data_IF_583641586012
#
_entry.id   IF_583641586012
#
_cell.length_a   1.000
_cell.length_b   1.000
_cell.length_c   1.000
_cell.angle_alpha   90.00
_cell.angle_beta   90.00
_cell.angle_gamma   90.00
#
_symmetry.space_group_name_H-M   'P 1'
#
loop_
_entity.id
_entity.type
_entity.pdbx_description
1 polymer ?
#
# COMPACT_ATOMS: atom_id res chain seq x y z
N UNK A 1 -16.46 0.76 -12.43
CA UNK A 1 -15.19 2.09 -11.86
C UNK A 1 -13.97 1.84 -13.22
N UNK A 2 -13.58 3.51 -13.05
CA UNK A 2 -11.86 2.85 -13.71
C UNK A 2 -10.99 2.96 -13.05
N UNK A 3 -9.68 2.18 -13.27
CA UNK A 3 -8.13 2.07 -12.91
C UNK A 3 -8.11 3.40 -12.72
N UNK A 4 -6.70 4.50 -11.93
CA UNK A 4 -6.32 5.35 -11.58
C UNK A 4 -5.06 5.17 -11.73
N UNK A 5 -4.88 6.17 -12.66
CA UNK A 5 -3.12 6.45 -13.01
C UNK A 5 -2.21 7.39 -12.46
N UNK A 6 -1.56 6.88 -11.76
CA UNK A 6 -0.13 7.74 -11.01
C UNK A 6 0.52 7.43 -11.43
N UNK A 7 1.67 8.88 -11.98
CA UNK A 7 3.12 8.90 -11.88
C UNK A 7 3.84 7.39 -12.66
N UNK A 8 3.31 7.56 -14.11
CA UNK A 8 3.28 6.00 -14.30
C UNK A 8 2.71 4.49 -14.28
N UNK A 9 1.96 4.42 -12.52
CA UNK A 9 1.93 3.37 -12.23
C UNK A 9 0.22 3.50 -12.49
N UNK A 10 -0.63 2.29 -12.32
CA UNK A 10 -1.64 2.07 -12.65
C UNK A 10 -1.82 1.15 -11.20
N UNK A 11 -3.08 2.17 -10.90
CA UNK A 11 -4.00 1.35 -9.61
C UNK A 11 -5.61 0.89 -9.78
N UNK A 12 -5.72 -0.61 -9.84
CA UNK A 12 -6.78 -1.14 -10.58
C UNK A 12 -7.79 -1.09 -9.07
N UNK A 13 -9.08 -0.84 -9.06
CA UNK A 13 -9.93 -0.98 -8.50
C UNK A 13 -11.99 -1.70 -8.44
N UNK A 14 -11.64 -1.92 -9.97
CA UNK A 14 -12.77 -2.55 -10.18
C UNK A 14 -12.64 -4.11 -10.23
N UNK A 15 -12.63 -4.88 -9.17
CA UNK A 15 -12.72 -5.86 -9.12
C UNK A 15 -13.95 -6.20 -7.65
N UNK A 16 -14.09 -7.20 -6.90
CA UNK A 16 -14.76 -7.76 -5.80
C UNK A 16 -14.11 -7.07 -4.52
N UNK A 17 -15.13 -6.26 -3.69
CA UNK A 17 -14.60 -5.97 -2.45
C UNK A 17 -13.16 -4.92 -2.45
N UNK A 18 -12.89 -4.33 -3.61
CA UNK A 18 -12.44 -3.32 -4.11
C UNK A 18 -12.40 -2.41 -2.80
N UNK A 19 -11.23 -1.34 -2.29
CA UNK A 19 -11.68 -0.11 -2.10
C UNK A 19 -10.70 1.07 -1.84
N UNK A 20 -10.43 1.42 -2.90
CA UNK A 20 -9.17 2.64 -3.04
C UNK A 20 -10.22 3.96 -3.85
N UNK A 21 -10.16 5.34 -3.08
CA UNK A 21 -10.92 6.02 -3.55
C UNK A 21 -9.81 7.24 -4.36
N UNK A 22 -8.87 7.43 -3.84
CA UNK A 22 -7.80 8.46 -4.71
C UNK A 22 -6.63 8.23 -4.62
N UNK A 23 -5.55 8.21 -5.26
CA UNK A 23 -3.98 8.64 -5.68
C UNK A 23 -3.36 9.64 -5.38
N UNK A 24 -2.19 9.80 -4.91
CA UNK A 24 -1.57 11.27 -5.21
C UNK A 24 0.59 10.46 -5.10
N UNK A 25 0.73 10.85 -5.83
CA UNK A 25 2.71 10.76 -5.93
C UNK A 25 2.90 11.98 -4.84
N UNK A 26 3.87 11.48 -3.62
CA UNK A 26 4.92 12.12 -2.75
C UNK A 26 6.02 12.72 -3.73
N UNK A 27 6.21 13.58 -3.74
CA UNK A 27 7.03 14.67 -4.42
C UNK A 27 8.39 14.08 -3.68
N UNK A 28 9.88 13.71 -4.37
CA UNK A 28 10.35 13.34 -4.14
C UNK A 28 11.38 14.20 -3.70
N UNK A 29 11.97 14.40 -2.15
CA UNK A 29 12.57 15.87 -1.78
C UNK A 29 14.16 15.42 -1.67
N UNK A 30 14.68 15.76 -3.16
CA UNK A 30 15.93 16.02 -3.17
C UNK A 30 17.15 16.58 -2.23
N UNK A 31 16.51 17.20 -0.91
CA UNK A 31 17.69 17.28 0.38
C UNK A 31 17.75 16.63 0.76
N UNK A 32 17.14 15.21 1.13
CA UNK A 32 17.50 13.69 2.04
C UNK A 32 18.34 12.79 1.34
N UNK A 33 18.93 13.62 -0.32
CA UNK A 33 19.74 12.93 -0.73
C UNK A 33 21.41 13.11 -0.44
N UNK A 34 21.44 14.47 0.33
CA UNK A 34 22.30 15.71 0.30
C UNK A 34 22.74 15.18 1.61
N UNK A 35 21.93 15.26 2.30
CA UNK A 35 22.16 14.16 4.07
C UNK A 35 22.73 13.34 4.10
N UNK A 36 22.81 12.30 3.40
CA UNK A 36 23.05 10.99 3.58
C UNK A 36 24.67 10.95 3.43
N UNK A 37 25.24 11.64 2.68
CA UNK A 37 26.56 11.74 1.96
C UNK A 37 27.79 12.37 2.89
N UNK A 38 27.63 12.55 4.34
CA UNK A 38 28.41 13.56 4.84
C UNK A 38 28.76 12.89 6.27
N UNK A 39 28.70 11.48 6.39
CA UNK A 39 29.38 10.96 7.70
C UNK A 39 29.85 9.67 7.80
N UNK A 40 31.31 9.68 7.17
CA UNK A 40 32.55 8.70 7.39
C UNK A 40 32.26 8.74 8.64
N UNK A 41 32.16 7.35 9.21
CA UNK A 41 32.43 6.92 10.41
C UNK A 41 32.07 5.18 10.49
N UNK A 42 33.08 4.48 10.68
CA UNK A 42 33.40 2.92 10.12
C UNK A 42 32.57 2.12 11.50
N UNK A 43 31.16 1.83 10.80
CA UNK A 43 29.98 0.84 11.28
C UNK A 43 29.51 0.91 10.27
N UNK A 44 29.16 -0.54 9.44
CA UNK A 44 27.93 -0.83 8.91
C UNK A 44 26.52 -0.75 8.77
N UNK A 45 25.98 0.84 8.77
CA UNK A 45 24.81 0.61 8.72
C UNK A 45 24.49 0.69 7.33
N UNK A 46 23.23 -0.21 7.48
CA UNK A 46 22.24 -0.36 6.30
C UNK A 46 22.00 0.66 6.31
N UNK A 47 22.40 1.20 5.07
CA UNK A 47 21.80 2.58 4.84
C UNK A 47 20.10 2.58 4.65
N UNK A 48 19.04 3.11 5.20
CA UNK A 48 17.34 2.48 4.85
C UNK A 48 17.44 2.76 3.25
N UNK A 49 17.07 1.79 2.73
CA UNK A 49 16.60 1.95 1.30
C UNK A 49 15.50 2.68 0.94
N UNK A 50 15.96 4.04 0.21
CA UNK A 50 14.88 4.98 -0.35
C UNK A 50 14.43 4.39 -0.84
N UNK A 51 12.99 4.60 -1.21
CA UNK A 51 12.15 4.16 -2.30
C UNK A 51 11.87 5.27 -3.48
N UNK A 52 12.03 4.28 -4.73
CA UNK A 52 11.79 5.12 -6.06
C UNK A 52 10.40 6.07 -6.24
N UNK A 53 9.74 5.29 -5.69
CA UNK A 53 8.00 6.26 -5.92
C UNK A 53 8.10 6.01 -4.17
N UNK A 54 7.12 7.11 -3.48
CA UNK A 54 5.89 7.13 -2.95
C UNK A 54 4.77 7.58 -3.16
N UNK A 55 3.56 7.04 -2.93
CA UNK A 55 2.22 7.54 -2.85
C UNK A 55 1.39 7.78 -1.54
N UNK A 56 0.57 8.84 -1.84
CA UNK A 56 -0.83 8.57 -0.59
C UNK A 56 -1.86 8.25 -1.05
N UNK A 57 -2.27 7.50 -0.97
CA UNK A 57 -3.37 6.45 -0.76
C UNK A 57 -4.45 6.39 -0.28
N UNK A 58 -6.10 6.65 -0.36
CA UNK A 58 -7.31 6.86 0.54
C UNK A 58 -8.00 5.75 -0.05
N UNK A 59 -9.11 5.53 1.17
CA UNK A 59 -9.98 4.61 1.04
C UNK A 59 -11.13 5.23 0.92
N UNK A 60 -12.41 4.97 0.31
CA UNK A 60 -14.20 5.23 0.82
C UNK A 60 -14.14 4.80 1.94
N UNK A 61 -15.00 5.60 3.19
CA UNK A 61 -15.69 5.04 4.34
C UNK A 61 -16.56 3.56 3.67
N UNK A 62 -17.14 3.03 4.56
CA UNK A 62 -17.64 1.75 5.05
C UNK A 62 -19.20 2.28 3.99
N UNK A 63 -20.07 1.61 3.45
CA UNK A 63 -21.02 2.03 2.78
C UNK A 63 -20.88 3.50 2.00
N UNK A 64 -19.95 4.14 1.67
CA UNK A 64 -19.83 5.34 1.10
C UNK A 64 -20.47 5.13 -0.27
N UNK A 65 -20.97 7.04 -0.18
CA UNK A 65 -22.25 7.31 -1.73
C UNK A 65 -23.88 6.46 -1.19
N UNK A 66 -23.92 5.82 0.53
CA UNK A 66 -25.15 5.41 0.49
C UNK A 66 -25.88 5.75 1.58
N UNK A 67 -26.89 5.93 2.35
CA UNK A 67 -27.56 6.45 3.38
C UNK A 67 -26.78 5.50 4.73
N UNK A 68 -26.30 4.36 4.46
CA UNK A 68 -25.83 3.65 5.63
C UNK A 68 -24.54 4.13 5.65
N UNK A 69 -23.75 4.77 5.06
CA UNK A 69 -22.40 5.50 5.12
C UNK A 69 -22.04 5.75 6.44
N UNK A 70 -20.69 5.91 7.00
CA UNK A 70 -20.32 5.78 8.20
C UNK A 70 -18.58 6.31 8.07
N UNK A 71 -18.13 6.61 9.00
CA UNK A 71 -16.68 7.30 9.11
C UNK A 71 -15.72 6.52 9.41
N UNK A 72 -16.01 5.12 9.42
CA UNK A 72 -14.75 4.04 9.16
C UNK A 72 -14.01 4.01 7.76
N UNK A 73 -12.87 3.86 7.96
CA UNK A 73 -11.89 3.33 6.95
C UNK A 73 -10.96 2.90 7.37
N UNK A 74 -10.87 1.36 7.61
CA UNK A 74 -10.09 0.16 7.74
C UNK A 74 -9.61 -0.54 6.70
N UNK A 75 -10.96 -0.88 5.73
CA UNK A 75 -10.82 -2.00 4.64
C UNK A 75 -10.30 -1.29 3.33
N UNK A 76 -8.82 -1.63 2.89
CA UNK A 76 -8.50 -1.28 1.54
C UNK A 76 -8.48 -2.63 1.07
N UNK A 77 -8.60 -2.53 -0.30
CA UNK A 77 -7.96 -3.36 -1.60
C UNK A 77 -7.94 -3.08 -2.68
N UNK A 78 -6.87 -3.14 -3.07
CA UNK A 78 -6.49 -2.58 -4.64
C UNK A 78 -5.44 -3.56 -5.13
N UNK A 79 -5.31 -3.63 -6.88
CA UNK A 79 -4.27 -4.15 -7.30
C UNK A 79 -3.52 -2.60 -7.59
N UNK A 80 -1.90 -3.14 -8.52
CA UNK A 80 -1.28 -1.94 -8.74
C UNK A 80 -0.48 -2.53 -9.77
N UNK A 81 -0.12 -1.96 -10.92
CA UNK A 81 0.74 -2.25 -12.20
C UNK A 81 1.92 -1.32 -12.26
N UNK A 82 3.03 -1.66 -11.81
CA UNK A 82 3.90 -0.93 -11.65
C UNK A 82 4.39 -0.36 -12.79
N UNK A 83 5.03 0.68 -13.61
CA UNK A 83 6.18 1.01 -14.61
C UNK A 83 7.11 0.26 -14.98
N UNK A 84 7.84 -0.44 -13.75
CA UNK A 84 9.06 -1.34 -14.02
C UNK A 84 9.34 -1.82 -13.15
N UNK A 85 9.84 -2.98 -13.33
CA UNK A 85 10.41 -4.24 -12.22
C UNK A 85 11.37 -3.45 -11.34
N UNK A 86 11.09 -4.57 -10.28
CA UNK A 86 12.44 -4.29 -9.05
C UNK A 86 12.56 -3.09 -8.86
N UNK A 87 11.23 -1.85 -8.88
CA UNK A 87 11.60 -0.62 -8.38
C UNK A 87 11.12 -1.01 -6.90
N UNK A 88 11.60 -0.07 -5.75
CA UNK A 88 11.16 -0.37 -4.46
C UNK A 88 9.56 1.11 -4.14
N UNK A 89 8.41 1.09 -4.06
CA UNK A 89 7.43 1.43 -4.09
C UNK A 89 6.91 1.52 -2.45
N UNK A 90 6.93 3.14 -1.62
CA UNK A 90 6.60 3.03 -0.19
C UNK A 90 4.78 3.45 -0.64
N UNK A 91 4.11 2.76 0.07
CA UNK A 91 2.66 3.06 -0.10
C UNK A 91 2.00 3.61 1.12
N UNK A 92 1.55 4.59 1.52
CA UNK A 92 1.22 5.45 2.41
C UNK A 92 -0.65 5.27 2.48
N UNK A 93 -1.22 4.45 3.08
CA UNK A 93 -2.51 3.96 3.48
C UNK A 93 -3.12 5.59 4.19
N UNK A 94 -3.64 6.62 3.86
CA UNK A 94 -3.98 8.05 4.41
C UNK A 94 -5.35 7.64 5.43
N UNK A 95 -5.28 8.25 6.40
CA UNK A 95 -6.53 8.52 6.87
C UNK A 95 -7.63 7.15 7.27
N UNK A 96 -6.59 6.49 7.67
CA UNK A 96 -7.03 5.02 8.42
C UNK A 96 -7.75 5.14 9.62
N UNK A 97 -8.94 4.51 9.71
CA UNK A 97 -9.67 4.41 11.28
C UNK A 97 -7.72 4.01 12.14
N UNK A 98 -7.85 4.37 13.71
CA UNK A 98 -6.66 4.47 13.90
C UNK A 98 -6.38 3.03 14.84
N UNK A 99 -5.47 2.34 13.87
CA UNK A 99 -5.54 1.04 14.38
C UNK A 99 -3.75 0.87 14.98
N UNK A 100 -3.29 1.42 15.18
CA UNK A 100 -2.11 1.27 15.97
C UNK A 100 -1.54 0.20 16.80
N UNK A 101 -2.67 0.02 17.79
CA UNK A 101 -2.25 -0.81 18.36
C UNK A 101 -2.11 -2.44 17.86
N UNK A 102 -2.76 -2.70 16.71
CA UNK A 102 -2.79 -4.24 15.96
C UNK A 102 -1.52 -4.08 15.52
N UNK A 103 -1.43 -2.82 14.23
CA UNK A 103 0.04 -3.10 13.94
C UNK A 103 1.16 -3.33 14.77
N UNK A 104 1.37 -2.56 15.68
CA UNK A 104 2.53 -2.58 17.15
C UNK A 104 2.27 -4.41 17.06
N UNK A 105 1.46 -4.63 17.21
CA UNK A 105 1.34 -6.79 17.25
C UNK A 105 1.72 -7.07 16.70
N UNK A 106 2.52 -6.34 15.29
CA UNK A 106 3.23 -7.43 14.53
C UNK A 106 1.91 -7.39 13.38
N UNK A 107 0.59 -7.07 13.25
CA UNK A 107 0.10 -7.09 11.90
C UNK A 107 0.58 -6.76 10.41
N UNK A 108 0.82 -6.99 9.37
CA UNK A 108 1.11 -6.24 8.27
C UNK A 108 -0.28 -6.81 7.39
N UNK A 109 -0.64 -6.35 6.37
CA UNK A 109 -0.95 -6.16 5.54
C UNK A 109 -0.57 -7.22 4.40
N UNK A 110 -1.39 -7.56 3.37
CA UNK A 110 -1.10 -8.68 2.52
C UNK A 110 -0.76 -8.43 1.04
N UNK A 111 -0.55 -9.20 0.23
CA UNK A 111 -0.52 -8.92 -1.13
C UNK A 111 -0.17 -10.53 -1.88
N UNK A 112 -0.56 -10.31 -3.26
CA UNK A 112 -0.58 -11.18 -3.81
C UNK A 112 -0.07 -10.68 -5.26
N UNK A 113 0.42 -11.91 -6.18
CA UNK A 113 0.97 -11.35 -7.56
C UNK A 113 0.06 -11.67 -8.20
N UNK A 114 -0.28 -11.23 -10.04
CA UNK A 114 -0.95 -12.38 -10.74
C UNK A 114 -0.40 -11.75 -12.23
N UNK A 115 0.08 -12.75 -12.74
CA UNK A 115 -0.65 -14.45 -12.56
C UNK A 115 1.08 -14.99 -11.76
N UNK A 116 1.96 -14.65 -11.38
CA UNK A 116 3.23 -15.34 -11.06
C UNK A 116 3.22 -15.61 -9.54
N UNK A 117 2.19 -15.65 -9.32
CA UNK A 117 1.94 -16.55 -7.48
C UNK A 117 0.76 -16.55 -7.29
N UNK A 118 -0.26 -17.54 -6.93
CA UNK A 118 -1.08 -17.79 -6.87
C UNK A 118 -1.82 -17.04 -5.46
N UNK A 119 -0.86 -17.19 -4.51
CA UNK A 119 -1.22 -17.13 -3.02
C UNK A 119 -1.13 -15.50 -2.50
N UNK A 120 -1.47 -15.77 -1.14
CA UNK A 120 -1.83 -14.66 -0.38
C UNK A 120 -0.14 -14.51 0.52
N UNK A 121 0.79 -13.57 0.84
CA UNK A 121 1.72 -13.30 1.53
C UNK A 121 1.75 -11.59 2.50
N UNK A 122 2.17 -12.32 3.42
CA UNK A 122 2.53 -10.91 4.55
C UNK A 122 3.45 -9.80 3.67
N UNK A 123 3.53 -8.71 3.86
CA UNK A 123 4.26 -7.86 3.65
C UNK A 123 5.10 -8.39 4.46
N UNK A 124 6.75 -8.17 4.09
CA UNK A 124 7.90 -8.70 4.45
C UNK A 124 8.56 -7.65 5.93
N UNK A 125 8.56 -6.14 5.35
CA UNK A 125 9.05 -5.34 6.11
C UNK A 125 8.16 -4.94 7.27
N UNK A 126 8.43 -4.55 8.38
CA UNK A 126 7.52 -4.17 9.14
C UNK A 126 6.96 -2.64 9.05
N UNK A 127 5.31 -3.08 8.82
CA UNK A 127 4.96 -1.35 8.29
C UNK A 127 4.97 -0.77 9.75
N UNK A 128 5.17 1.00 9.06
CA UNK A 128 5.32 2.11 10.03
C UNK A 128 3.88 2.74 9.69
N UNK A 129 3.38 3.12 11.21
CA UNK A 129 2.15 4.40 11.20
C UNK A 129 2.60 5.77 11.82
N UNK A 130 2.02 6.63 11.58
CA UNK A 130 2.18 8.19 12.29
C UNK A 130 0.61 8.17 12.00
N UNK A 131 0.38 9.18 13.79
CA UNK A 131 -1.34 9.60 13.98
C UNK A 131 -0.51 11.07 14.10
N UNK A 132 -0.37 12.08 12.88
CA UNK A 132 -0.08 13.20 12.60
C UNK A 132 -1.68 14.36 12.23
N UNK A 133 -2.14 15.04 13.08
CA UNK A 133 -3.00 16.26 13.21
C UNK A 133 -4.76 14.87 13.14
N UNK A 134 -4.66 13.57 13.57
CA UNK A 134 -5.71 13.12 14.05
C UNK A 134 -5.95 12.28 12.73
N UNK A 135 -5.23 12.11 11.90
CA UNK A 135 -4.87 11.49 10.68
C UNK A 135 -4.24 10.26 10.87
N UNK A 136 -4.51 9.04 10.88
CA UNK A 136 -3.73 7.62 10.94
C UNK A 136 -3.44 7.29 9.73
N UNK A 137 -1.96 7.00 9.42
CA UNK A 137 -1.38 6.95 8.05
C UNK A 137 -0.68 5.60 8.69
N UNK A 138 -1.19 4.85 7.41
CA UNK A 138 -0.22 3.13 7.72
C UNK A 138 0.98 3.50 6.16
N UNK A 139 2.26 3.63 6.77
CA UNK A 139 2.88 3.12 5.39
C UNK A 139 3.55 1.59 5.49
N UNK A 140 3.70 1.02 3.85
CA UNK A 140 4.95 -0.28 4.13
C UNK A 140 5.31 -0.38 2.54
N UNK A 141 6.73 -0.63 2.55
CA UNK A 141 7.39 -0.56 1.13
C UNK A 141 6.86 -2.18 0.41
N UNK A 142 6.81 -2.19 -0.97
CA UNK A 142 6.79 -3.36 -1.41
C UNK A 142 7.89 -3.47 -2.77
N UNK A 143 8.66 -3.83 -3.22
CA UNK A 143 9.47 -4.26 -4.31
C UNK A 143 8.57 -5.12 -5.80
N UNK A 144 8.83 -4.44 -6.58
CA UNK A 144 7.90 -4.37 -7.85
C UNK A 144 8.20 -5.94 -8.62
N UNK A 145 7.47 -6.77 -8.46
CA UNK A 145 8.12 -8.11 -9.44
C UNK A 145 8.59 -7.92 -10.70
N UNK A 146 9.43 -9.12 -11.29
CA UNK A 146 10.37 -8.54 -12.32
C UNK A 146 9.44 -8.84 -13.46
N UNK A 147 8.61 -9.62 -13.14
CA UNK A 147 7.43 -9.21 -14.61
C UNK A 147 6.32 -8.17 -14.51
N UNK A 148 6.71 -7.16 -15.39
CA UNK A 148 6.46 -5.72 -15.52
C UNK A 148 5.01 -6.02 -15.59
N UNK A 149 4.33 -7.13 -16.79
CA UNK A 149 3.00 -7.22 -16.46
C UNK A 149 2.29 -7.63 -15.76
N UNK A 150 2.81 -7.95 -14.41
CA UNK A 150 2.04 -8.39 -13.68
C UNK A 150 1.60 -7.51 -12.56
N UNK A 151 0.25 -8.11 -11.82
CA UNK A 151 -0.70 -6.79 -10.90
C UNK A 151 -0.11 -7.68 -9.21
N UNK A 152 0.43 -6.83 -8.89
CA UNK A 152 -0.10 -7.12 -7.33
C UNK A 152 -0.70 -6.06 -6.62
N UNK A 153 -1.81 -7.26 -5.66
CA UNK A 153 -3.13 -7.05 -4.87
C UNK A 153 -2.91 -6.75 -3.62
N UNK A 154 -3.23 -5.45 -3.29
CA UNK A 154 -2.72 -5.34 -1.43
C UNK A 154 -4.18 -5.50 -0.93
N UNK A 155 -4.15 -6.10 0.52
CA UNK A 155 -5.39 -5.78 0.88
C UNK A 155 -4.74 -5.68 2.74
N UNK A 156 -5.92 -5.11 3.04
CA UNK A 156 -5.38 -4.69 4.86
C UNK A 156 -5.69 -6.65 5.51
N UNK A 157 -6.16 -7.24 5.09
CA UNK A 157 -6.07 -8.55 5.22
C UNK A 157 -6.76 -9.80 4.42
N UNK A 158 -6.00 -11.22 4.53
CA UNK A 158 -6.50 -12.11 3.47
C UNK A 158 -8.31 -11.98 3.15
N UNK A 159 -8.30 -11.64 1.67
CA UNK A 159 -9.59 -11.41 1.46
C UNK A 159 -10.43 -12.31 1.30
N UNK A 160 -11.67 -12.56 1.72
CA UNK A 160 -12.80 -13.64 1.18
C UNK A 160 -13.62 -13.45 0.07
N UNK A 161 -13.73 -13.98 -0.86
CA UNK A 161 -14.15 -13.84 -2.43
C UNK A 161 -15.43 -14.16 -2.33
N UNK A 162 -16.51 -13.46 -2.48
CA UNK A 162 -18.27 -13.84 -2.28
C UNK A 162 -18.34 -15.00 -3.20
N UNK A 163 -17.47 -15.24 -4.19
CA UNK A 163 -17.45 -16.04 -5.51
C UNK A 163 -17.47 -17.47 -4.89
N UNK A 164 -16.25 -17.70 -3.80
CA UNK A 164 -16.06 -19.23 -2.84
C UNK A 164 -17.27 -19.52 -1.73
N UNK A 165 -17.84 -17.89 -1.37
CA UNK A 165 -18.67 -18.89 -0.34
C UNK A 165 -20.33 -19.90 -0.35
N UNK A 166 -20.61 -19.33 -2.59
CA UNK A 166 -21.49 -19.80 -3.23
C UNK A 166 -21.49 -21.47 -3.30
N UNK A 167 -20.53 -22.09 -3.01
CA UNK A 167 -20.20 -23.84 -3.17
C UNK A 167 -20.41 -24.43 -2.25
N UNK A 168 -21.10 -24.05 -0.68
CA UNK A 168 -21.51 -24.49 0.25
C UNK A 168 -22.88 -25.10 -0.07
#
# INVERSE_FOLDING_TARGET
MEDIRCSGVTFIRNFDSANLAKVEAVPYDVSVLVNSGSHSSTSTRILPEIPDQEFNIWTTPDCGGTEFENGNRTWFYFGMRANAPSILIKLNIVDLNKQAKMYSQGMCPVYKVVPSRMGWDRIRDKPTYNNEDEIFTLSFRYRTPENSQAITYFAFTYPFPIVISRKC
#
